data_IF_820407163342
#
_entry.id   IF_820407163342
#
_cell.length_a   1.000
_cell.length_b   1.000
_cell.length_c   1.000
_cell.angle_alpha   90.00
_cell.angle_beta   90.00
_cell.angle_gamma   90.00
#
_symmetry.space_group_name_H-M   'P 1'
#
loop_
_entity.id
_entity.type
_entity.pdbx_description
1 polymer ?
#
# COMPACT_ATOMS: atom_id res chain seq x y z
N UNK A 1 -20.53 13.71 -1.36
CA UNK A 1 -21.21 12.60 -0.50
C UNK A 1 -19.66 11.66 -0.60
N UNK A 2 -19.18 11.14 0.66
CA UNK A 2 -18.13 10.35 1.14
C UNK A 2 -18.62 9.05 0.83
N UNK A 3 -17.97 7.79 0.24
CA UNK A 3 -18.61 6.94 0.40
C UNK A 3 -17.85 6.11 1.86
N UNK A 4 -18.90 6.00 2.27
CA UNK A 4 -18.62 4.69 3.65
C UNK A 4 -17.97 3.54 3.52
N UNK A 5 -16.67 3.23 3.29
CA UNK A 5 -16.19 1.99 3.07
C UNK A 5 -16.60 0.90 4.28
N UNK A 6 -16.63 0.82 5.55
CA UNK A 6 -16.97 0.25 6.69
C UNK A 6 -17.85 1.31 7.77
N UNK A 7 -19.00 0.67 8.64
CA UNK A 7 -19.62 1.39 9.61
C UNK A 7 -19.53 0.11 10.45
N UNK A 8 -19.23 0.45 12.01
CA UNK A 8 -18.97 -0.26 13.39
C UNK A 8 -20.43 -0.06 14.14
N UNK A 9 -21.27 -0.88 14.64
CA UNK A 9 -22.24 -0.64 15.46
C UNK A 9 -21.52 -0.99 16.35
N UNK A 10 -22.07 -0.24 17.78
CA UNK A 10 -21.89 -0.40 18.95
C UNK A 10 -23.48 0.06 20.23
N UNK A 11 -24.21 -0.95 20.01
CA UNK A 11 -25.51 -0.58 20.89
C UNK A 11 -25.16 -0.51 22.60
N UNK A 12 -25.88 0.20 23.65
CA UNK A 12 -25.45 -0.03 24.84
C UNK A 12 -26.46 0.90 25.53
N UNK A 13 -27.01 0.27 26.92
CA UNK A 13 -27.69 0.72 27.61
C UNK A 13 -27.13 1.54 28.58
N UNK A 14 -28.12 2.71 29.01
CA UNK A 14 -27.54 3.75 29.78
C UNK A 14 -29.28 4.91 30.34
N UNK A 15 -29.16 4.62 31.57
CA UNK A 15 -30.18 5.12 32.28
C UNK A 15 -31.78 4.78 31.74
N UNK A 16 -32.05 3.38 31.09
CA UNK A 16 -33.03 3.26 31.22
C UNK A 16 -33.54 3.11 29.45
N UNK A 17 -32.73 4.30 28.48
CA UNK A 17 -32.46 4.45 27.50
C UNK A 17 -31.30 3.77 26.48
N UNK A 18 -31.85 3.25 25.34
CA UNK A 18 -31.28 2.42 24.24
C UNK A 18 -30.09 3.55 23.54
N UNK A 19 -29.08 3.20 23.43
CA UNK A 19 -28.28 4.05 22.63
C UNK A 19 -27.34 2.83 21.88
N UNK A 20 -27.35 3.88 20.86
CA UNK A 20 -26.26 2.89 19.91
C UNK A 20 -25.07 4.18 19.04
N UNK A 21 -23.57 3.48 19.03
CA UNK A 21 -22.92 4.34 18.53
C UNK A 21 -22.45 3.53 17.03
N UNK A 22 -22.40 4.73 15.87
CA UNK A 22 -22.52 4.32 14.55
C UNK A 22 -21.43 4.84 13.94
N UNK A 23 -19.67 3.94 14.00
CA UNK A 23 -18.72 4.81 13.58
C UNK A 23 -18.41 4.58 12.46
N UNK A 24 -18.27 4.75 11.28
CA UNK A 24 -18.31 5.15 9.51
C UNK A 24 -16.90 5.45 9.01
N UNK A 25 -15.67 4.43 8.82
CA UNK A 25 -14.75 5.04 7.83
C UNK A 25 -14.87 5.05 6.63
N UNK A 26 -14.26 6.24 6.32
CA UNK A 26 -14.02 6.51 4.75
C UNK A 26 -12.78 6.74 4.57
N UNK A 27 -12.09 6.26 2.85
CA UNK A 27 -10.98 7.09 2.10
C UNK A 27 -10.08 7.71 3.15
N UNK A 28 -11.03 9.23 3.41
CA UNK A 28 -10.00 10.78 3.93
C UNK A 28 -10.79 10.99 5.37
N UNK A 29 -11.65 10.53 6.11
CA UNK A 29 -12.27 10.40 6.88
C UNK A 29 -12.90 9.39 7.97
N UNK A 30 -13.37 9.79 8.87
CA UNK A 30 -14.19 8.90 10.14
C UNK A 30 -15.31 9.76 10.66
N UNK A 31 -16.59 9.54 11.02
CA UNK A 31 -17.91 10.04 10.94
C UNK A 31 -18.40 9.16 12.33
N UNK A 32 -18.01 9.59 13.44
CA UNK A 32 -18.80 8.54 14.35
C UNK A 32 -20.48 9.35 14.75
N UNK A 33 -21.12 8.74 15.17
CA UNK A 33 -22.93 9.30 15.38
C UNK A 33 -23.00 8.26 16.61
N UNK A 34 -23.90 9.38 17.13
CA UNK A 34 -24.78 8.58 18.59
C UNK A 34 -25.61 8.60 18.59
N UNK A 35 -26.94 7.49 17.99
CA UNK A 35 -28.47 7.63 18.53
C UNK A 35 -28.99 7.19 20.10
N UNK A 36 -29.81 7.75 20.73
CA UNK A 36 -30.63 7.60 21.58
C UNK A 36 -31.91 7.09 21.24
N UNK A 37 -32.59 5.73 21.30
CA UNK A 37 -33.80 5.51 21.23
C UNK A 37 -34.09 5.78 19.54
N UNK A 38 -33.26 5.64 18.79
CA UNK A 38 -33.22 5.83 17.51
C UNK A 38 -33.23 7.11 16.42
N UNK A 39 -33.01 8.37 17.79
CA UNK A 39 -32.93 9.41 17.30
C UNK A 39 -31.08 10.20 17.50
N UNK A 40 -30.87 10.59 16.27
CA UNK A 40 -29.18 10.79 16.46
C UNK A 40 -29.70 12.11 17.26
N UNK A 41 -28.53 11.93 18.59
CA UNK A 41 -28.36 13.29 19.29
C UNK A 41 -27.08 13.53 19.36
N UNK A 42 -25.75 13.07 18.32
CA UNK A 42 -24.49 13.74 18.58
C UNK A 42 -24.08 12.70 16.99
N UNK A 43 -23.48 14.20 16.54
CA UNK A 43 -22.23 13.62 15.42
C UNK A 43 -21.41 13.84 14.86
N UNK A 44 -20.10 13.22 15.27
CA UNK A 44 -18.52 14.42 15.18
C UNK A 44 -17.93 13.69 13.79
N UNK A 45 -17.53 14.28 12.79
CA UNK A 45 -16.81 14.09 11.72
C UNK A 45 -15.03 14.19 12.08
N UNK A 46 -14.14 13.49 11.55
CA UNK A 46 -12.97 13.87 11.50
C UNK A 46 -12.32 13.52 10.09
N UNK A 47 -11.53 14.49 9.72
CA UNK A 47 -9.78 13.88 8.54
C UNK A 47 -9.70 13.15 9.61
N UNK A 48 -8.64 11.82 8.93
CA UNK A 48 -7.16 11.28 8.64
C UNK A 48 -6.19 12.30 8.37
N UNK A 49 -5.83 13.02 9.59
CA UNK A 49 -4.05 13.33 9.60
C UNK A 49 -3.44 13.23 10.13
N UNK A 50 -3.12 11.85 10.29
CA UNK A 50 -1.39 11.19 10.75
C UNK A 50 -2.06 10.39 12.14
N UNK A 51 -3.34 10.50 11.82
CA UNK A 51 -3.69 9.23 12.99
C UNK A 51 -5.37 9.14 13.41
N UNK A 52 -5.50 8.39 13.99
CA UNK A 52 -6.74 7.60 14.68
C UNK A 52 -7.11 8.21 16.34
N UNK A 53 -7.94 9.59 16.12
CA UNK A 53 -8.51 9.76 17.71
C UNK A 53 -9.56 9.59 18.11
N UNK A 54 -9.44 9.17 19.66
CA UNK A 54 -10.88 8.88 19.92
C UNK A 54 -12.09 9.98 20.25
N UNK A 55 -12.95 9.70 19.75
CA UNK A 55 -13.99 10.64 18.95
C UNK A 55 -15.03 10.28 20.20
N UNK A 56 -15.06 11.29 21.39
CA UNK A 56 -16.12 11.71 22.53
C UNK A 56 -17.08 12.36 22.78
N UNK A 57 -18.17 11.64 22.50
CA UNK A 57 -19.59 12.22 22.85
C UNK A 57 -20.63 12.83 23.92
N UNK A 58 -20.81 13.91 24.46
CA UNK A 58 -21.41 14.28 25.20
C UNK A 58 -22.79 13.79 25.29
N UNK A 59 -23.21 13.11 26.54
CA UNK A 59 -24.55 13.18 26.85
C UNK A 59 -24.93 13.99 28.03
N UNK A 60 -25.73 14.99 27.14
CA UNK A 60 -26.38 15.94 28.05
C UNK A 60 -27.65 14.68 28.66
N UNK A 61 -27.64 15.49 30.14
CA UNK A 61 -28.56 14.55 31.00
C UNK A 61 -30.34 15.08 30.71
N UNK A 62 -30.64 13.82 30.79
CA UNK A 62 -32.08 14.05 30.33
C UNK A 62 -32.67 14.42 31.85
N UNK A 63 -33.94 15.60 31.23
CA UNK A 63 -34.41 16.36 32.68
C UNK A 63 -35.69 15.66 33.65
N UNK A 64 -35.03 14.73 34.43
CA UNK A 64 -35.51 13.68 35.41
C UNK A 64 -35.33 14.64 36.60
N UNK A 65 -36.45 15.07 37.24
CA UNK A 65 -36.53 16.19 38.76
C UNK A 65 -36.20 15.24 39.68
N UNK A 66 -34.80 15.71 40.70
CA UNK A 66 -34.37 15.29 41.99
C UNK A 66 -33.43 14.53 41.91
N UNK A 67 -32.17 14.36 41.28
CA UNK A 67 -30.63 14.08 41.52
C UNK A 67 -30.01 14.89 41.05
N UNK A 68 -28.16 14.95 41.37
CA UNK A 68 -27.10 15.23 40.89
C UNK A 68 -27.35 14.23 39.56
N UNK A 69 -27.75 14.72 37.90
CA UNK A 69 -27.15 13.98 37.06
C UNK A 69 -25.74 14.42 36.78
N UNK A 70 -24.67 13.73 37.27
CA UNK A 70 -23.43 13.41 36.15
C UNK A 70 -23.58 13.56 34.79
N UNK A 71 -22.78 14.57 34.06
CA UNK A 71 -22.67 14.28 32.98
C UNK A 71 -22.12 12.88 32.17
N UNK A 72 -22.42 12.09 31.27
CA UNK A 72 -21.83 10.90 30.95
C UNK A 72 -21.23 11.14 29.27
N UNK A 73 -20.05 10.26 29.19
CA UNK A 73 -19.33 10.68 28.41
C UNK A 73 -19.14 9.69 27.47
N UNK A 74 -19.28 9.28 26.14
CA UNK A 74 -19.24 8.16 25.27
C UNK A 74 -18.37 8.29 24.51
N UNK A 75 -16.87 7.51 24.61
CA UNK A 75 -15.52 7.47 24.20
C UNK A 75 -15.65 6.52 22.76
N UNK A 76 -15.29 6.67 21.69
CA UNK A 76 -15.16 5.90 20.52
C UNK A 76 -13.48 5.61 20.12
N UNK A 77 -13.06 4.47 19.96
CA UNK A 77 -11.74 4.35 19.49
C UNK A 77 -11.56 3.19 19.37
N UNK A 78 -10.44 2.74 18.52
CA UNK A 78 -9.91 1.96 17.76
C UNK A 78 -8.70 1.30 18.87
N UNK A 79 -9.36 0.04 19.42
CA UNK A 79 -8.69 -1.40 20.49
C UNK A 79 -7.61 -1.99 19.67
N UNK A 80 -8.10 -1.89 18.53
CA UNK A 80 -7.80 -2.80 17.46
C UNK A 80 -6.73 -1.93 15.93
N UNK A 81 -6.07 -2.54 14.80
CA UNK A 81 -6.29 -2.31 13.74
C UNK A 81 -7.38 -2.07 12.98
N UNK A 82 -8.13 -3.36 13.50
CA UNK A 82 -9.55 -3.73 12.60
C UNK A 82 -10.66 -3.57 13.97
N UNK A 83 -10.53 -2.82 14.48
CA UNK A 83 -12.24 -3.21 15.36
C UNK A 83 -12.10 -1.95 16.24
N UNK A 84 -13.25 -1.49 16.45
CA UNK A 84 -13.73 0.02 17.12
C UNK A 84 -14.18 -0.34 18.41
N UNK A 85 -13.80 -0.14 19.42
CA UNK A 85 -14.67 -0.41 20.76
C UNK A 85 -15.55 1.30 21.93
N UNK A 86 -16.17 0.99 22.36
CA UNK A 86 -16.93 1.95 23.13
C UNK A 86 -16.41 2.06 24.57
N UNK A 87 -16.32 3.16 25.37
CA UNK A 87 -16.14 3.47 26.89
C UNK A 87 -17.36 3.99 27.05
N UNK A 88 -18.01 4.46 27.83
CA UNK A 88 -19.56 5.10 28.73
C UNK A 88 -18.39 5.34 30.12
N UNK A 89 -18.01 6.75 30.29
CA UNK A 89 -18.37 7.27 31.55
C UNK A 89 -18.86 8.13 32.04
N UNK A 90 -19.15 7.88 33.31
CA UNK A 90 -19.98 8.96 34.13
C UNK A 90 -18.84 9.92 35.17
N UNK A 91 -18.55 11.00 34.72
CA UNK A 91 -17.54 11.72 35.13
C UNK A 91 -16.30 10.67 35.49
N UNK A 92 -15.88 10.27 36.40
CA UNK A 92 -14.44 9.16 36.73
C UNK A 92 -14.86 7.82 36.89
N UNK A 93 -16.05 7.41 36.61
CA UNK A 93 -16.78 6.10 36.85
C UNK A 93 -17.17 5.39 35.55
N UNK A 94 -16.19 4.10 35.29
CA UNK A 94 -16.67 3.52 33.86
C UNK A 94 -18.00 2.88 34.02
N UNK A 95 -18.98 2.92 33.15
CA UNK A 95 -20.45 2.21 33.74
C UNK A 95 -20.51 1.34 32.45
N UNK A 96 -19.98 1.35 30.90
CA UNK A 96 -19.99 0.55 30.21
C UNK A 96 -18.53 0.78 29.34
N UNK A 97 -18.55 -1.07 29.24
CA UNK A 97 -17.48 -1.28 28.17
C UNK A 97 -17.80 -2.31 27.46
N UNK A 98 -17.62 -1.99 25.98
CA UNK A 98 -17.83 -2.98 24.75
C UNK A 98 -17.19 -4.15 24.39
N UNK A 99 -15.28 -3.83 25.12
CA UNK A 99 -14.68 -4.65 24.84
C UNK A 99 -13.99 -4.62 26.45
N UNK A 100 -14.41 -5.35 27.16
CA UNK A 100 -13.57 -5.39 29.12
C UNK A 100 -12.26 -5.77 28.81
N UNK A 101 -11.11 -4.37 29.21
CA UNK A 101 -9.82 -4.87 29.95
C UNK A 101 -9.03 -4.26 28.08
N UNK A 102 -9.41 -4.08 27.50
CA UNK A 102 -9.40 -3.52 26.32
C UNK A 102 -9.22 -2.04 25.44
N UNK A 103 -8.29 -1.51 25.25
CA UNK A 103 -7.55 0.11 25.82
C UNK A 103 -7.90 0.71 24.10
N UNK A 104 -8.95 1.89 24.26
CA UNK A 104 -9.89 2.27 23.18
C UNK A 104 -8.62 3.38 22.21
N UNK A 105 -7.70 3.66 22.50
CA UNK A 105 -6.71 4.72 22.82
C UNK A 105 -5.73 3.52 22.23
N UNK A 106 -6.12 2.67 21.98
CA UNK A 106 -4.48 1.15 21.42
C UNK A 106 -3.64 2.21 19.84
N UNK A 107 -4.84 3.05 19.01
CA UNK A 107 -4.32 3.26 17.62
C UNK A 107 -3.95 4.33 18.02
N UNK A 108 -4.33 5.69 18.74
CA UNK A 108 -4.18 6.85 19.50
C UNK A 108 -2.89 6.79 19.75
N UNK A 109 -2.36 6.28 20.62
CA UNK A 109 -0.97 5.96 21.50
C UNK A 109 -0.03 5.00 20.20
N UNK A 110 -0.26 4.45 19.32
CA UNK A 110 0.72 3.95 18.58
C UNK A 110 1.04 4.50 17.56
N UNK A 111 -0.21 6.06 17.00
CA UNK A 111 0.51 6.76 16.42
C UNK A 111 1.02 8.23 17.06
N UNK A 112 0.41 8.40 18.32
CA UNK A 112 1.71 9.56 19.80
C UNK A 112 2.59 8.76 19.52
N UNK A 113 3.59 7.35 19.66
CA UNK A 113 4.29 6.62 19.90
C UNK A 113 5.06 7.29 18.34
N UNK A 114 4.92 7.22 17.33
CA UNK A 114 5.65 7.31 15.74
C UNK A 114 5.65 9.06 15.82
N UNK A 115 4.61 9.74 15.82
CA UNK A 115 4.55 11.23 15.99
C UNK A 115 5.73 11.72 16.74
N UNK A 116 5.68 10.83 17.49
CA UNK A 116 6.92 11.83 18.70
C UNK A 116 8.07 11.47 18.48
N UNK A 117 8.05 10.61 17.69
CA UNK A 117 9.47 10.12 16.88
C UNK A 117 9.93 10.67 15.45
N UNK A 118 8.33 11.53 14.99
CA UNK A 118 7.96 11.84 13.67
C UNK A 118 8.36 13.75 13.79
N UNK A 119 8.07 14.05 14.89
CA UNK A 119 8.44 15.40 15.08
C UNK A 119 9.51 16.28 15.60
N UNK A 120 10.33 15.52 14.95
CA UNK A 120 11.73 16.30 14.75
C UNK A 120 11.87 17.24 13.66
N UNK A 121 12.78 18.01 13.26
CA UNK A 121 12.81 19.03 12.68
C UNK A 121 13.48 18.13 10.92
N UNK A 122 13.94 17.07 11.46
CA UNK A 122 14.34 16.29 10.48
C UNK A 122 13.33 15.37 9.73
N UNK A 123 12.06 14.96 10.51
CA UNK A 123 11.55 14.44 10.00
C UNK A 123 9.58 15.15 9.12
N UNK A 124 9.52 16.63 9.47
CA UNK A 124 8.94 17.73 8.98
C UNK A 124 10.20 18.16 7.43
N UNK A 125 10.86 17.99 7.79
CA UNK A 125 12.25 17.87 6.27
C UNK A 125 11.45 17.20 5.38
N UNK A 126 12.04 16.04 5.90
CA UNK A 126 11.20 14.32 5.13
C UNK A 126 10.23 14.57 4.33
N UNK A 127 9.26 15.13 5.04
CA UNK A 127 7.77 15.07 4.36
C UNK A 127 7.85 15.91 3.70
N UNK A 128 8.71 17.17 3.97
CA UNK A 128 8.39 18.64 2.61
C UNK A 128 8.93 17.59 1.34
N UNK A 129 10.42 17.29 1.35
CA UNK A 129 11.14 16.59 0.30
C UNK A 129 10.67 15.52 -0.03
N UNK A 130 9.66 14.49 0.13
CA UNK A 130 9.53 13.76 -0.55
C UNK A 130 7.82 14.28 -0.93
N UNK A 131 6.89 15.38 -0.43
CA UNK A 131 6.48 15.53 -1.16
C UNK A 131 6.60 16.47 -2.65
N UNK A 132 8.06 17.02 -2.65
CA UNK A 132 8.30 18.13 -3.73
C UNK A 132 8.83 16.64 -4.79
N UNK A 133 9.28 15.43 -4.59
CA UNK A 133 10.13 14.48 -5.26
C UNK A 133 8.50 13.78 -5.72
N UNK A 134 7.22 13.77 -4.86
CA UNK A 134 6.46 13.17 -5.24
C UNK A 134 5.51 13.85 -6.83
N UNK A 135 5.78 15.09 -6.42
CA UNK A 135 5.12 16.26 -7.65
C UNK A 135 5.93 16.22 -8.36
N UNK A 136 7.18 16.27 -8.46
CA UNK A 136 8.22 15.89 -9.65
C UNK A 136 7.85 14.48 -10.14
N UNK A 137 7.94 13.26 -9.91
CA UNK A 137 8.12 11.77 -10.18
C UNK A 137 6.41 11.73 -10.64
N UNK A 138 5.44 12.10 -10.18
CA UNK A 138 4.28 11.77 -10.48
C UNK A 138 3.69 11.82 -12.21
N UNK A 139 4.17 12.45 -12.99
CA UNK A 139 4.34 11.97 -14.52
C UNK A 139 4.51 10.82 -14.92
N UNK A 140 5.69 10.16 -14.25
CA UNK A 140 6.43 9.00 -14.58
C UNK A 140 5.51 8.18 -14.37
N UNK A 141 5.03 7.82 -12.68
CA UNK A 141 4.51 7.17 -12.23
C UNK A 141 3.43 6.87 -13.10
N UNK A 142 2.55 7.80 -13.29
CA UNK A 142 1.53 7.79 -13.95
C UNK A 142 0.90 7.24 -15.40
N UNK A 143 2.45 7.56 -16.06
CA UNK A 143 2.71 6.93 -17.56
C UNK A 143 2.95 5.42 -17.57
N UNK A 144 3.36 4.96 -16.22
CA UNK A 144 3.98 3.41 -16.06
C UNK A 144 2.43 3.06 -15.79
N UNK A 145 1.45 3.60 -14.92
CA UNK A 145 0.53 2.91 -14.19
C UNK A 145 -0.61 2.78 -15.38
N UNK A 146 -0.52 3.38 -16.58
CA UNK A 146 -1.21 3.86 -17.24
C UNK A 146 -0.70 2.53 -18.53
N UNK A 147 0.23 2.61 -19.37
CA UNK A 147 0.53 1.38 -20.04
C UNK A 147 0.01 -0.02 -19.30
N UNK A 148 -0.04 0.02 -18.06
CA UNK A 148 0.03 -1.82 -17.36
C UNK A 148 -1.54 -1.38 -17.31
N UNK A 149 -2.07 -0.74 -16.98
CA UNK A 149 -4.16 -0.52 -17.16
C UNK A 149 -4.09 -1.21 -18.26
N UNK A 150 -3.69 0.18 -19.49
CA UNK A 150 -3.98 -0.90 -21.11
C UNK A 150 -3.53 -2.10 -21.26
N UNK A 151 -2.68 -2.33 -20.74
CA UNK A 151 -2.51 -3.98 -20.93
C UNK A 151 -3.33 -5.05 -20.37
N UNK A 152 -3.91 -4.39 -19.17
CA UNK A 152 -4.77 -5.37 -18.11
C UNK A 152 -6.24 -5.39 -19.29
N UNK A 153 -6.21 -4.21 -19.24
CA UNK A 153 -8.04 -4.06 -19.88
C UNK A 153 -7.92 -4.60 -21.85
N UNK A 154 -7.22 -4.72 -22.14
CA UNK A 154 -6.84 -5.40 -23.37
C UNK A 154 -6.76 -6.75 -23.46
N UNK A 155 -5.58 -7.28 -22.54
CA UNK A 155 -5.77 -8.46 -21.98
C UNK A 155 -7.10 -9.07 -21.86
N UNK A 156 -7.77 -8.44 -20.75
CA UNK A 156 -8.95 -8.94 -20.17
C UNK A 156 -10.43 -8.55 -21.16
N UNK A 157 -10.07 -7.50 -21.97
CA UNK A 157 -11.06 -7.55 -23.53
C UNK A 157 -11.04 -8.80 -24.50
N UNK A 158 -9.84 -8.54 -24.79
CA UNK A 158 -9.31 -9.39 -26.22
C UNK A 158 -9.22 -11.23 -25.85
N UNK A 159 -9.06 -11.26 -23.97
CA UNK A 159 -8.65 -12.49 -23.63
C UNK A 159 -7.54 -12.67 -24.37
N UNK A 160 -6.73 -12.08 -24.94
CA UNK A 160 -5.12 -12.32 -25.65
C UNK A 160 -3.85 -11.54 -25.23
N UNK A 161 -3.46 -12.31 -24.70
CA UNK A 161 -2.34 -11.85 -24.05
C UNK A 161 -1.18 -11.23 -24.95
N UNK A 162 -1.16 -11.74 -26.22
CA UNK A 162 0.31 -11.23 -27.74
C UNK A 162 -0.74 -10.09 -27.97
N UNK A 163 -1.86 -9.51 -28.21
CA UNK A 163 -2.74 -8.86 -28.62
C UNK A 163 -2.16 -7.22 -27.39
N UNK A 164 -2.38 -7.61 -25.95
CA UNK A 164 -2.15 -7.09 -24.79
C UNK A 164 -0.61 -6.32 -24.95
N UNK A 165 0.14 -7.54 -24.82
CA UNK A 165 1.74 -7.31 -25.04
C UNK A 165 1.98 -6.13 -26.34
N UNK A 166 1.83 -6.60 -27.51
CA UNK A 166 1.90 -5.38 -27.85
C UNK A 166 1.57 -4.05 -28.54
N UNK A 167 0.39 -4.02 -27.47
CA UNK A 167 -0.47 -2.78 -27.11
C UNK A 167 0.69 -1.82 -26.27
N UNK A 168 1.25 -3.05 -25.36
CA UNK A 168 1.65 -1.92 -24.17
C UNK A 168 3.00 -1.60 -25.03
N UNK A 169 3.48 -2.13 -26.10
CA UNK A 169 4.45 -1.83 -26.50
C UNK A 169 4.57 -0.63 -27.94
N UNK A 170 3.49 -0.79 -28.44
CA UNK A 170 2.55 0.51 -29.28
C UNK A 170 3.00 1.61 -27.98
N UNK A 171 2.15 1.63 -27.08
CA UNK A 171 1.98 2.48 -26.56
C UNK A 171 3.05 3.17 -25.76
N UNK A 172 4.11 2.34 -25.18
CA UNK A 172 5.84 2.19 -24.95
C UNK A 172 6.44 3.11 -25.64
N UNK A 173 6.26 2.66 -26.97
CA UNK A 173 7.01 3.48 -28.19
C UNK A 173 6.63 5.10 -28.71
N UNK A 174 5.54 4.87 -27.90
CA UNK A 174 4.51 6.01 -28.49
C UNK A 174 4.85 7.12 -27.04
N UNK A 175 4.92 6.90 -26.51
CA UNK A 175 5.05 7.23 -24.87
C UNK A 175 6.82 7.85 -25.23
N UNK A 176 7.99 7.39 -25.71
CA UNK A 176 9.06 8.15 -26.01
C UNK A 176 8.73 9.00 -27.34
N UNK A 177 8.51 8.98 -28.53
CA UNK A 177 7.94 9.72 -28.79
C UNK A 177 7.78 11.19 -28.39
N UNK A 178 6.18 10.80 -27.43
CA UNK A 178 5.66 12.15 -26.90
C UNK A 178 6.79 12.79 -25.96
N UNK A 179 7.45 12.03 -24.98
CA UNK A 179 8.76 13.11 -23.76
C UNK A 179 9.24 13.73 -24.98
N UNK A 180 9.53 13.89 -26.59
CA UNK A 180 10.33 14.90 -27.06
C UNK A 180 9.76 15.86 -26.85
N UNK A 181 8.25 16.11 -27.42
CA UNK A 181 7.29 17.17 -27.24
C UNK A 181 6.99 17.93 -25.65
N UNK A 182 6.84 17.08 -24.76
CA UNK A 182 6.73 17.00 -23.08
C UNK A 182 8.03 17.73 -22.39
N UNK A 183 7.62 18.75 -21.65
CA UNK A 183 8.68 18.87 -20.39
C UNK A 183 8.82 18.22 -19.37
N UNK A 184 7.36 17.58 -19.03
CA UNK A 184 7.44 16.43 -17.77
C UNK A 184 8.14 15.38 -18.43
N UNK A 185 9.06 14.66 -16.86
CA UNK A 185 9.88 13.37 -17.26
C UNK A 185 8.79 12.04 -16.86
N UNK A 186 8.03 11.84 -18.89
CA UNK A 186 7.66 10.56 -18.60
C UNK A 186 8.31 9.51 -19.07
N UNK A 187 9.28 9.18 -19.01
CA UNK A 187 10.03 7.89 -19.35
C UNK A 187 11.47 7.75 -17.71
N UNK A 188 11.50 8.55 -17.02
CA UNK A 188 12.64 8.04 -15.67
C UNK A 188 11.35 7.08 -14.90
N UNK A 189 10.64 6.63 -15.10
CA UNK A 189 9.61 5.30 -14.85
C UNK A 189 10.29 4.20 -15.11
N UNK A 190 9.46 3.31 -14.95
CA UNK A 190 10.00 1.94 -15.50
C UNK A 190 9.07 1.34 -16.95
N UNK A 191 8.55 2.40 -17.36
CA UNK A 191 7.15 1.95 -18.50
C UNK A 191 8.71 1.88 -19.98
N UNK A 192 9.55 2.16 -20.04
CA UNK A 192 10.36 1.35 -21.25
C UNK A 192 10.99 0.39 -20.56
N UNK A 193 11.33 -0.35 -19.88
CA UNK A 193 12.20 -1.12 -19.41
C UNK A 193 10.53 -1.67 -19.56
N UNK A 194 9.59 -2.25 -19.08
CA UNK A 194 8.72 -2.75 -18.66
C UNK A 194 8.05 -2.94 -20.19
N UNK A 195 8.11 -2.14 -20.91
CA UNK A 195 7.73 -2.56 -22.66
C UNK A 195 9.08 -3.00 -23.29
N UNK A 196 10.16 -3.28 -23.17
CA UNK A 196 11.32 -3.95 -23.43
C UNK A 196 10.73 -5.14 -23.16
N UNK A 197 10.63 -5.05 -21.88
CA UNK A 197 10.16 -6.84 -21.29
C UNK A 197 8.80 -7.45 -21.68
N UNK A 198 7.68 -6.29 -22.18
CA UNK A 198 6.52 -7.20 -22.95
C UNK A 198 6.85 -7.32 -24.06
N UNK A 199 7.88 -6.93 -25.26
CA UNK A 199 8.35 -7.23 -26.10
C UNK A 199 9.07 -8.73 -26.08
N UNK A 200 10.10 -8.71 -25.33
CA UNK A 200 10.58 -9.77 -25.11
C UNK A 200 9.79 -11.06 -25.02
N UNK A 201 9.05 -10.67 -24.49
CA UNK A 201 7.76 -11.74 -23.44
C UNK A 201 6.58 -12.16 -24.75
N UNK A 202 6.36 -11.00 -25.54
CA UNK A 202 5.51 -11.59 -26.80
C UNK A 202 6.18 -12.32 -27.73
N UNK A 203 7.43 -11.73 -28.23
CA UNK A 203 7.99 -12.43 -29.17
C UNK A 203 8.87 -14.05 -28.49
N UNK A 204 8.85 -14.12 -27.47
CA UNK A 204 9.20 -15.84 -27.00
C UNK A 204 7.59 -16.35 -27.04
N UNK A 205 6.67 -15.70 -26.21
CA UNK A 205 5.48 -16.74 -26.74
C UNK A 205 5.00 -16.63 -27.92
N UNK A 206 5.68 -16.06 -29.20
CA UNK A 206 5.10 -16.25 -30.41
C UNK A 206 6.12 -17.86 -31.39
N UNK A 207 7.53 -17.14 -31.04
CA UNK A 207 8.65 -18.20 -31.19
C UNK A 207 8.24 -19.52 -30.40
N UNK A 208 8.06 -20.36 -29.25
CA UNK A 208 8.41 -20.61 -28.10
C UNK A 208 7.24 -21.04 -27.77
N UNK A 209 6.09 -22.25 -28.71
CA UNK A 209 4.73 -22.67 -28.59
C UNK A 209 4.65 -24.13 -27.39
N UNK A 210 5.91 -24.55 -27.28
CA UNK A 210 5.74 -25.44 -26.39
C UNK A 210 5.10 -25.20 -24.90
N UNK A 211 5.06 -26.10 -24.15
CA UNK A 211 4.33 -25.84 -23.19
C UNK A 211 5.54 -25.51 -21.79
N UNK A 212 6.58 -26.29 -21.98
CA UNK A 212 7.93 -26.64 -21.00
C UNK A 212 8.70 -25.23 -21.01
N UNK A 213 8.65 -24.92 -22.35
CA UNK A 213 9.02 -23.08 -22.72
C UNK A 213 8.24 -21.94 -21.81
N UNK A 214 7.26 -22.26 -21.88
CA UNK A 214 5.83 -21.79 -21.34
C UNK A 214 6.40 -21.38 -20.18
N UNK A 215 6.47 -22.71 -19.52
CA UNK A 215 6.90 -23.03 -17.69
C UNK A 215 8.28 -21.87 -17.81
N UNK A 216 9.17 -22.30 -18.50
CA UNK A 216 10.24 -21.52 -18.22
C UNK A 216 10.43 -20.47 -18.34
N UNK A 217 9.52 -19.58 -18.96
CA UNK A 217 9.65 -17.75 -19.52
C UNK A 217 9.82 -17.12 -17.88
N UNK A 218 9.12 -17.56 -17.01
CA UNK A 218 9.73 -16.91 -15.80
C UNK A 218 11.27 -16.50 -15.66
N UNK A 219 11.64 -17.53 -15.65
CA UNK A 219 13.23 -18.25 -15.53
C UNK A 219 13.79 -17.19 -16.48
N UNK A 220 13.49 -17.49 -17.73
CA UNK A 220 13.98 -16.51 -18.54
C UNK A 220 14.34 -14.80 -18.27
N UNK A 221 13.23 -14.82 -18.17
CA UNK A 221 13.13 -12.99 -17.85
C UNK A 221 13.39 -12.71 -16.71
N UNK A 222 13.58 -13.60 -15.60
CA UNK A 222 14.16 -13.18 -14.53
C UNK A 222 15.89 -13.46 -14.87
N UNK A 223 16.24 -14.04 -15.52
CA UNK A 223 17.70 -14.07 -16.01
C UNK A 223 18.29 -12.71 -16.63
N UNK A 224 17.37 -12.41 -17.87
CA UNK A 224 17.14 -10.91 -18.64
C UNK A 224 17.89 -9.79 -17.37
N UNK A 225 16.62 -9.68 -16.58
CA UNK A 225 16.69 -8.72 -16.04
C UNK A 225 17.90 -8.84 -14.85
N UNK A 226 18.03 -9.64 -14.07
CA UNK A 226 19.03 -9.54 -13.58
C UNK A 226 20.21 -9.54 -13.90
N UNK A 227 20.70 -10.34 -15.11
CA UNK A 227 21.59 -9.64 -16.18
C UNK A 227 21.85 -8.12 -15.81
N UNK A 228 21.08 -7.63 -16.54
CA UNK A 228 21.03 -6.12 -17.03
C UNK A 228 20.82 -5.36 -15.40
N UNK A 229 20.77 -6.00 -14.37
CA UNK A 229 20.58 -5.25 -13.10
C UNK A 229 22.09 -5.40 -12.80
N UNK A 230 22.88 -6.65 -12.55
CA UNK A 230 24.10 -6.56 -12.57
C UNK A 230 24.99 -5.79 -13.01
N UNK A 231 24.41 -5.86 -14.97
CA UNK A 231 25.51 -4.79 -15.27
C UNK A 231 25.31 -3.56 -14.69
N UNK A 232 24.23 -2.59 -14.57
CA UNK A 232 23.79 -1.53 -14.04
C UNK A 232 24.32 -1.23 -12.57
N UNK A 233 24.42 -2.37 -11.75
CA UNK A 233 25.14 -2.46 -10.50
C UNK A 233 26.54 -2.25 -10.30
N UNK A 234 27.27 -2.88 -10.70
CA UNK A 234 28.53 -2.85 -11.24
C UNK A 234 29.28 -1.99 -11.64
N UNK A 235 28.74 -1.53 -12.88
CA UNK A 235 29.25 -0.38 -14.21
C UNK A 235 29.04 0.53 -13.82
N UNK A 236 27.71 1.06 -13.54
CA UNK A 236 26.89 2.25 -13.48
C UNK A 236 26.30 2.73 -12.13
N UNK A 237 27.01 1.47 -11.30
CA UNK A 237 26.72 1.95 -9.62
C UNK A 237 25.32 1.89 -9.11
N UNK A 238 24.12 1.16 -9.88
CA UNK A 238 22.77 1.04 -9.36
C UNK A 238 22.51 2.93 -10.10
N UNK A 239 23.08 3.74 -10.96
CA UNK A 239 22.52 5.03 -11.38
C UNK A 239 21.57 4.92 -12.43
N UNK A 240 20.95 3.35 -13.17
CA UNK A 240 19.94 3.68 -14.19
C UNK A 240 18.43 3.34 -13.06
N UNK A 241 18.75 1.54 -12.83
CA UNK A 241 17.87 1.13 -11.78
C UNK A 241 17.24 1.25 -10.51
N UNK A 242 18.34 2.21 -10.10
CA UNK A 242 18.36 2.58 -8.42
C UNK A 242 17.66 4.12 -8.51
N UNK A 243 17.87 4.99 -8.98
CA UNK A 243 17.64 5.83 -9.38
C UNK A 243 15.72 6.27 -9.94
N UNK A 244 15.62 5.39 -10.72
CA UNK A 244 14.02 4.74 -10.96
C UNK A 244 13.30 4.48 -9.68
N UNK A 245 13.95 3.10 -9.15
CA UNK A 245 13.01 2.62 -8.32
C UNK A 245 13.08 3.32 -6.80
N UNK A 246 13.52 4.48 -7.00
CA UNK A 246 13.72 5.43 -5.33
C UNK A 246 12.37 6.86 -6.07
N UNK A 247 11.64 6.71 -6.97
CA UNK A 247 10.49 7.31 -7.38
C UNK A 247 9.55 6.45 -6.55
N UNK A 248 9.44 5.29 -6.41
CA UNK A 248 8.32 4.74 -5.84
C UNK A 248 8.27 4.37 -4.67
N UNK A 249 9.77 4.37 -3.67
CA UNK A 249 10.28 3.93 -2.16
C UNK A 249 10.53 5.33 -1.56
N UNK A 250 9.93 5.01 -0.12
CA UNK A 250 9.32 6.62 0.38
C UNK A 250 10.99 6.84 1.14
N UNK A 251 11.62 6.25 1.36
CA UNK A 251 13.05 5.85 1.61
C UNK A 251 14.53 5.91 0.91
N UNK A 252 15.32 6.85 1.15
CA UNK A 252 16.67 7.24 0.49
C UNK A 252 16.91 5.52 0.28
N UNK A 253 17.45 5.49 -0.64
CA UNK A 253 18.08 3.79 -0.93
C UNK A 253 19.78 4.10 -1.49
N UNK A 254 20.73 3.40 -0.96
CA UNK A 254 21.84 3.04 -1.77
C UNK A 254 21.46 2.14 -3.17
N UNK A 255 21.57 2.64 -4.23
CA UNK A 255 21.39 2.27 -5.57
C UNK A 255 22.29 1.40 -5.73
N UNK A 256 23.94 1.26 -5.53
CA UNK A 256 24.22 0.20 -6.13
C UNK A 256 24.01 -1.53 -5.13
N UNK A 257 23.69 -1.17 -3.89
CA UNK A 257 23.47 -2.35 -3.13
C UNK A 257 22.35 -2.87 -3.66
N UNK A 258 21.29 -1.80 -3.59
CA UNK A 258 19.65 -2.40 -3.91
C UNK A 258 19.39 -2.86 -5.21
N UNK A 259 20.07 -2.15 -6.20
CA UNK A 259 20.28 -2.72 -7.58
C UNK A 259 20.87 -3.88 -7.87
N UNK A 260 21.92 -4.60 -7.14
CA UNK A 260 22.75 -5.57 -7.01
C UNK A 260 21.88 -6.83 -6.18
N UNK A 261 21.14 -6.21 -5.11
CA UNK A 261 20.14 -7.52 -4.18
C UNK A 261 19.09 -7.29 -4.98
N UNK A 262 18.57 -6.32 -5.86
CA UNK A 262 17.47 -7.27 -7.12
C UNK A 262 17.59 -7.81 -7.99
N UNK A 263 18.58 -7.89 -8.58
CA UNK A 263 19.60 -8.50 -9.40
C UNK A 263 19.83 -10.48 -8.89
N UNK A 264 19.99 -9.92 -7.75
CA UNK A 264 19.80 -11.26 -6.81
C UNK A 264 18.75 -12.19 -6.44
N UNK A 265 17.93 -11.48 -6.26
CA UNK A 265 16.34 -11.80 -6.16
C UNK A 265 15.68 -12.21 -7.39
N UNK A 266 16.12 -11.91 -8.38
CA UNK A 266 15.92 -12.25 -9.73
C UNK A 266 16.10 -13.28 -10.41
N UNK A 267 17.61 -13.49 -9.71
CA UNK A 267 18.30 -14.91 -10.07
C UNK A 267 18.01 -16.17 -8.84
N UNK A 268 17.26 -15.70 -7.80
CA UNK A 268 16.79 -16.57 -6.95
C UNK A 268 15.57 -16.76 -7.26
N UNK A 269 14.61 -16.35 -7.73
CA UNK A 269 13.05 -16.65 -8.79
C UNK A 269 13.40 -16.93 -9.73
N UNK A 270 14.54 -16.62 -10.49
CA UNK A 270 14.94 -17.91 -11.92
C UNK A 270 15.49 -19.39 -11.93
N UNK A 271 15.50 -18.91 -10.11
CA UNK A 271 16.57 -20.94 -10.02
C UNK A 271 14.95 -21.66 -9.43
N UNK A 272 14.01 -20.31 -8.86
CA UNK A 272 13.17 -21.08 -8.38
C UNK A 272 12.35 -21.98 -9.10
N UNK A 273 11.94 -20.69 -10.34
CA UNK A 273 10.93 -20.90 -11.49
C UNK A 273 11.48 -22.39 -12.42
N UNK A 274 12.69 -22.12 -12.64
CA UNK A 274 13.40 -23.04 -13.18
C UNK A 274 12.90 -24.32 -12.28
N UNK A 275 12.83 -24.45 -10.73
CA UNK A 275 13.23 -26.35 -9.88
C UNK A 275 11.69 -26.24 -10.30
N UNK A 276 10.84 -25.60 -9.89
CA UNK A 276 9.33 -25.77 -10.10
C UNK A 276 9.10 -26.28 -11.58
N UNK A 277 9.31 -25.75 -12.38
CA UNK A 277 8.98 -26.43 -13.95
C UNK A 277 9.75 -27.39 -14.28
N UNK A 278 10.86 -28.07 -13.64
CA UNK A 278 11.21 -29.20 -14.06
C UNK A 278 11.10 -30.07 -13.03
N UNK A 279 10.88 -29.72 -11.77
CA UNK A 279 10.84 -30.90 -10.60
C UNK A 279 9.01 -31.37 -10.35
N UNK A 280 8.42 -30.17 -10.68
CA UNK A 280 6.72 -30.19 -10.24
C UNK A 280 5.81 -30.63 -11.60
N UNK A 281 4.77 -31.45 -11.26
CA UNK A 281 3.41 -31.95 -11.90
C UNK A 281 2.95 -30.00 -12.52
N UNK A 282 2.31 -29.73 -13.96
CA UNK A 282 1.58 -28.52 -14.49
C UNK A 282 0.71 -28.28 -13.45
N UNK A 283 -0.05 -29.00 -12.96
CA UNK A 283 -1.06 -28.14 -11.45
C UNK A 283 -0.76 -27.80 -10.33
N UNK A 284 0.56 -28.50 -9.96
CA UNK A 284 1.79 -27.65 -8.67
C UNK A 284 2.35 -26.25 -9.44
N UNK A 285 2.85 -26.98 -10.71
CA UNK A 285 3.19 -25.80 -11.17
C UNK A 285 2.62 -24.05 -11.45
N UNK A 286 1.14 -24.51 -12.03
CA UNK A 286 0.18 -23.04 -11.76
C UNK A 286 -0.13 -22.82 -10.74
N UNK A 287 -0.09 -23.83 -9.84
CA UNK A 287 -0.27 -23.01 -8.31
C UNK A 287 0.69 -22.18 -7.60
N UNK A 288 1.73 -23.27 -7.88
CA UNK A 288 2.95 -21.75 -8.00
C UNK A 288 3.05 -20.45 -8.09
N UNK A 289 2.84 -20.64 -9.76
CA UNK A 289 3.27 -19.17 -10.56
C UNK A 289 1.95 -18.60 -10.42
N UNK A 290 0.47 -18.81 -9.67
CA UNK A 290 -0.70 -18.04 -9.78
C UNK A 290 -0.25 -17.81 -7.74
N UNK A 291 0.07 -18.27 -7.11
CA UNK A 291 -0.29 -17.52 -5.77
C UNK A 291 0.81 -17.84 -4.98
N UNK A 292 2.01 -18.49 -5.33
CA UNK A 292 3.21 -18.73 -4.56
C UNK A 292 4.70 -18.11 -5.04
N UNK A 293 4.29 -17.78 -5.97
CA UNK A 293 5.70 -16.66 -6.93
C UNK A 293 5.53 -15.56 -6.02
N UNK A 294 4.36 -15.14 -6.41
CA UNK A 294 4.33 -13.24 -5.89
C UNK A 294 4.55 -12.81 -4.87
N UNK A 295 3.77 -13.57 -3.73
CA UNK A 295 4.41 -13.52 -2.21
C UNK A 295 5.69 -13.66 -1.71
N UNK A 296 6.61 -14.97 -2.24
CA UNK A 296 8.02 -15.37 -2.25
C UNK A 296 9.11 -13.88 -2.28
N UNK A 297 8.41 -13.19 -3.74
CA UNK A 297 8.83 -12.39 -4.48
C UNK A 297 9.08 -11.13 -3.42
N UNK A 298 7.42 -10.83 -3.05
CA UNK A 298 7.21 -9.28 -1.71
C UNK A 298 8.31 -9.90 -0.70
N UNK A 299 7.94 -10.81 -0.30
CA UNK A 299 8.86 -10.78 1.11
C UNK A 299 10.10 -10.89 0.67
N UNK A 300 11.23 -10.81 -0.06
CA UNK A 300 11.97 -11.01 -0.21
C UNK A 300 12.57 -9.14 -0.64
N UNK A 301 11.83 -8.43 -1.63
CA UNK A 301 11.71 -7.60 -1.91
C UNK A 301 11.99 -6.56 -0.97
N UNK A 302 10.72 -6.78 0.05
CA UNK A 302 10.08 -5.53 1.30
C UNK A 302 12.06 -5.87 2.58
N UNK A 303 12.64 -7.20 2.72
CA UNK A 303 13.49 -7.51 3.33
C UNK A 303 14.68 -6.56 2.56
N UNK A 304 14.44 -6.80 0.74
CA UNK A 304 15.69 -6.07 0.63
C UNK A 304 15.68 -4.34 0.95
N UNK A 305 14.36 -3.93 0.15
CA UNK A 305 14.27 -2.05 0.84
C UNK A 305 14.92 -1.94 2.16
N UNK A 306 14.42 -2.60 3.23
CA UNK A 306 14.77 -2.26 4.69
C UNK A 306 15.77 -2.50 4.87
N UNK A 307 16.71 -3.19 4.72
CA UNK A 307 18.27 -3.77 4.69
C UNK A 307 19.02 -2.57 4.14
N UNK A 308 18.43 -2.31 2.92
CA UNK A 308 19.08 -1.06 1.66
C UNK A 308 19.45 0.46 2.53
N UNK A 309 17.36 0.51 2.96
CA UNK A 309 17.56 1.59 4.08
C UNK A 309 18.37 1.86 4.75
N UNK A 310 18.46 0.50 5.68
CA UNK A 310 19.29 0.50 7.07
C UNK A 310 20.79 1.34 6.49
N UNK A 311 21.70 0.53 5.47
CA UNK A 311 22.95 0.95 4.86
C UNK A 311 23.03 2.16 4.65
N UNK A 312 21.75 2.87 3.69
CA UNK A 312 22.23 4.19 3.82
C UNK A 312 22.18 5.36 4.87
N UNK A 313 21.68 5.08 5.90
CA UNK A 313 21.50 5.48 7.49
C UNK A 313 22.70 5.35 8.15
N UNK A 314 23.82 4.39 7.77
CA UNK A 314 25.11 3.83 8.06
C UNK A 314 25.72 4.80 7.44
N UNK A 315 26.15 5.02 6.21
CA UNK A 315 27.07 5.75 5.12
C UNK A 315 26.95 7.10 5.13
N UNK A 316 25.85 7.57 5.57
CA UNK A 316 25.34 9.01 6.11
C UNK A 316 25.94 9.99 7.09
N UNK A 317 26.61 8.10 8.57
CA UNK A 317 27.47 8.91 9.55
C UNK A 317 28.58 8.84 9.24
#
# INVERSE_FOLDING_TARGET
>A
MAISLWTYKRPFQYDGDDYEVKYSCSLTTYTSQLFCNGTLVDECTHQFQGGFKVVVHKLQPSSQSNNKTKAATVSVGYFSWLSVGIEVREGSDLIYESHPGKDINFATKKFENLEDSDNSLESIEKTKLQSEQWQKNKPSILADIGIGAAFFIVAKVTGDLTIAAFTGVFLGLALVITQRFVKVDLLGGFAVFGTIMLLISAIFSIVFQSEYLVQLKGTFMGLISASVMIVDGIFNKGGYFGTRFERYVNTPIEHRYFVIGLALIGLCMAGMNYSVATQLSEAQWLTYDTFIETPIYLVMFFILVWRAGKKSAEDAK
#
